data_IF_201138160863
#
_entry.id   IF_201138160863
#
_cell.length_a   1.000
_cell.length_b   1.000
_cell.length_c   1.000
_cell.angle_alpha   90.00
_cell.angle_beta   90.00
_cell.angle_gamma   90.00
#
_symmetry.space_group_name_H-M   'P 1'
#
loop_
_entity.id
_entity.type
_entity.pdbx_description
1 polymer ?
#
# COMPACT_ATOMS: atom_id res chain seq x y z
N UNK A 1 -67.09 12.42 -11.28
CA UNK A 1 -66.57 11.50 -10.71
C UNK A 1 -65.23 12.67 -10.08
N UNK A 2 -65.35 13.17 -8.91
CA UNK A 2 -64.58 13.98 -8.85
C UNK A 2 -63.03 13.14 -7.90
N UNK A 3 -62.33 13.66 -8.55
CA UNK A 3 -61.42 12.83 -8.13
C UNK A 3 -60.44 13.65 -6.43
N UNK A 4 -60.55 13.02 -5.63
CA UNK A 4 -60.37 14.10 -4.27
C UNK A 4 -58.79 13.23 -4.18
N UNK A 5 -57.86 13.35 -4.17
CA UNK A 5 -56.90 12.76 -4.16
C UNK A 5 -55.45 13.90 -3.85
N UNK A 6 -55.83 15.11 -3.49
CA UNK A 6 -54.79 16.02 -2.83
C UNK A 6 -55.60 17.04 -1.31
N UNK A 7 -55.17 15.46 -0.26
CA UNK A 7 -55.18 16.22 1.04
C UNK A 7 -53.61 15.75 1.71
N UNK A 8 -53.47 17.11 2.23
CA UNK A 8 -51.74 16.95 3.32
C UNK A 8 -51.01 16.66 3.16
N UNK A 9 -50.04 17.88 1.92
CA UNK A 9 -48.76 18.46 2.56
C UNK A 9 -48.41 19.52 3.81
N UNK A 10 -48.23 18.62 4.57
CA UNK A 10 -47.86 19.39 5.63
C UNK A 10 -46.54 19.44 5.28
N UNK A 11 -46.43 21.25 5.59
CA UNK A 11 -44.25 21.16 5.72
C UNK A 11 -43.90 21.03 6.53
N UNK A 12 -42.53 21.25 6.03
CA UNK A 12 -41.55 20.58 6.88
C UNK A 12 -41.32 21.25 8.18
N UNK A 13 -41.22 21.74 8.87
CA UNK A 13 -41.09 22.47 10.28
C UNK A 13 -39.80 22.44 10.68
N UNK A 14 -39.04 23.70 10.64
CA UNK A 14 -37.67 24.40 11.11
C UNK A 14 -37.01 23.08 11.99
N UNK A 15 -37.69 22.60 13.15
CA UNK A 15 -36.91 21.23 14.47
C UNK A 15 -36.89 20.36 13.65
N UNK A 16 -37.69 19.48 12.68
CA UNK A 16 -37.53 18.55 11.87
C UNK A 16 -36.10 18.58 10.97
N UNK A 17 -36.10 19.80 9.93
CA UNK A 17 -35.02 19.28 9.59
C UNK A 17 -33.77 19.83 10.01
N UNK A 18 -33.70 20.50 11.62
CA UNK A 18 -32.70 20.92 12.07
C UNK A 18 -31.83 19.45 12.95
N UNK A 19 -33.51 18.51 13.31
CA UNK A 19 -33.07 16.89 14.12
C UNK A 19 -32.53 16.30 12.85
N UNK A 20 -33.03 15.92 11.74
CA UNK A 20 -32.24 15.32 10.43
C UNK A 20 -30.81 15.96 10.21
N UNK A 21 -30.57 16.55 9.98
CA UNK A 21 -29.28 17.07 9.96
C UNK A 21 -28.34 16.87 11.21
N UNK A 22 -28.87 16.99 11.93
CA UNK A 22 -27.74 16.45 13.48
C UNK A 22 -27.85 15.09 13.27
N UNK A 23 -29.17 14.37 13.10
CA UNK A 23 -28.90 12.50 13.01
C UNK A 23 -27.96 12.56 11.92
N UNK A 24 -28.04 12.81 10.65
CA UNK A 24 -27.18 12.75 8.98
C UNK A 24 -25.65 12.64 9.72
N UNK A 25 -25.30 13.98 10.53
CA UNK A 25 -24.23 14.50 11.33
C UNK A 25 -23.81 13.18 11.62
N UNK A 26 -24.71 12.83 12.97
CA UNK A 26 -23.76 11.65 13.42
C UNK A 26 -23.50 10.23 12.84
N UNK A 27 -24.29 10.02 11.81
CA UNK A 27 -24.22 8.58 10.84
C UNK A 27 -22.77 9.28 9.82
N UNK A 28 -22.50 10.14 9.25
CA UNK A 28 -21.81 10.48 8.21
C UNK A 28 -20.55 10.44 8.80
N UNK A 29 -20.37 10.91 9.93
CA UNK A 29 -18.45 11.47 10.45
C UNK A 29 -18.19 9.78 10.33
N UNK A 30 -18.54 8.45 10.96
CA UNK A 30 -18.22 7.42 11.10
C UNK A 30 -17.76 6.59 9.68
N UNK A 31 -18.86 7.18 8.74
CA UNK A 31 -18.74 6.74 7.71
C UNK A 31 -17.63 7.46 6.43
N UNK A 32 -17.52 8.62 6.71
CA UNK A 32 -16.13 9.30 6.02
C UNK A 32 -14.83 8.75 7.08
N UNK A 33 -14.92 8.21 8.25
CA UNK A 33 -13.35 7.73 8.77
C UNK A 33 -13.49 6.80 8.45
N UNK A 34 -14.02 5.78 7.88
CA UNK A 34 -14.09 4.13 7.70
C UNK A 34 -13.53 4.15 5.92
N UNK A 35 -14.36 5.43 5.32
CA UNK A 35 -13.60 5.19 3.88
C UNK A 35 -11.99 5.57 3.98
N UNK A 36 -11.60 6.68 5.01
CA UNK A 36 -10.12 7.67 5.11
C UNK A 36 -9.57 6.88 5.20
N UNK A 37 -10.29 5.44 6.79
CA UNK A 37 -8.82 4.41 6.90
C UNK A 37 -8.77 3.29 5.61
N UNK A 38 -9.63 3.17 4.71
CA UNK A 38 -9.97 1.88 3.57
C UNK A 38 -9.11 2.69 2.73
N UNK A 39 -9.07 4.34 2.21
CA UNK A 39 -7.90 4.82 1.37
C UNK A 39 -6.72 4.43 1.68
N UNK A 40 -6.89 4.94 2.82
CA UNK A 40 -4.88 4.74 3.13
C UNK A 40 -4.31 3.89 3.04
N UNK A 41 -4.69 2.49 3.68
CA UNK A 41 -4.72 0.90 4.19
C UNK A 41 -4.64 0.70 2.51
N UNK A 42 -5.27 1.38 1.77
CA UNK A 42 -4.94 0.70 0.24
C UNK A 42 -4.15 1.51 -0.99
N UNK A 43 -3.50 2.83 -0.22
CA UNK A 43 -2.57 3.50 -0.78
C UNK A 43 -1.01 2.77 -0.48
N UNK A 44 -1.05 2.33 1.35
CA UNK A 44 -0.35 1.63 1.24
C UNK A 44 0.25 0.42 0.88
N UNK A 45 -0.95 -0.39 0.55
CA UNK A 45 -1.09 -1.87 -0.02
C UNK A 45 -0.41 -1.92 -1.34
N UNK A 46 -1.04 -1.21 -2.25
CA UNK A 46 -0.63 -0.54 -3.53
C UNK A 46 1.19 -0.56 -3.25
N UNK A 47 1.90 0.42 -2.25
CA UNK A 47 3.26 0.58 -2.35
C UNK A 47 4.20 -0.60 -1.92
N UNK A 48 3.43 -1.81 -1.04
CA UNK A 48 3.88 -2.81 -0.89
C UNK A 48 3.80 -4.25 -1.78
N UNK A 49 2.79 -3.58 -2.22
CA UNK A 49 3.00 -4.77 -3.68
C UNK A 49 4.27 -4.05 -4.69
N UNK A 50 3.95 -2.86 -4.81
CA UNK A 50 5.07 -2.49 -5.98
C UNK A 50 6.60 -2.95 -5.53
N UNK A 51 6.79 -2.54 -3.78
CA UNK A 51 8.07 -2.84 -3.11
C UNK A 51 8.39 -4.70 -3.54
N UNK A 52 7.52 -5.61 -3.33
CA UNK A 52 7.84 -6.88 -3.17
C UNK A 52 8.15 -6.93 -4.68
N UNK A 53 7.44 -6.34 -5.75
CA UNK A 53 7.36 -6.88 -7.26
C UNK A 53 9.03 -6.43 -8.06
N UNK A 54 9.78 -4.98 -6.86
CA UNK A 54 11.05 -4.58 -7.68
C UNK A 54 11.46 -5.50 -6.56
N UNK A 55 11.06 -6.32 -5.64
CA UNK A 55 12.56 -6.80 -4.38
C UNK A 55 12.53 -8.10 -5.67
N UNK A 56 11.15 -8.45 -6.08
CA UNK A 56 11.50 -9.93 -6.72
C UNK A 56 12.47 -9.93 -8.17
N UNK A 57 11.85 -8.61 -8.67
CA UNK A 57 12.60 -8.37 -9.97
C UNK A 57 14.19 -8.68 -9.57
N UNK A 58 14.59 -7.28 -9.05
CA UNK A 58 16.34 -7.44 -8.65
C UNK A 58 16.44 -8.67 -8.12
N UNK A 59 15.71 -9.53 -7.57
CA UNK A 59 16.38 -10.49 -6.89
C UNK A 59 16.23 -11.75 -7.81
N UNK A 60 15.74 -11.90 -9.22
CA UNK A 60 15.56 -12.95 -10.19
C UNK A 60 16.88 -11.96 -11.24
N UNK A 61 17.05 -11.04 -11.42
CA UNK A 61 18.00 -10.35 -12.09
C UNK A 61 19.59 -11.00 -11.67
N UNK A 62 19.77 -10.80 -10.21
CA UNK A 62 20.77 -10.84 -9.50
C UNK A 62 21.32 -12.83 -9.56
N UNK A 63 19.91 -13.28 -9.31
CA UNK A 63 20.18 -15.07 -9.74
C UNK A 63 20.59 -15.51 -10.88
N UNK A 64 20.94 -14.61 -11.93
CA UNK A 64 21.24 -14.85 -13.49
C UNK A 64 22.55 -14.36 -13.64
N UNK A 65 22.73 -12.65 -12.73
CA UNK A 65 23.91 -12.34 -13.13
C UNK A 65 24.24 -11.57 -11.68
N UNK A 66 25.30 -12.38 -11.28
CA UNK A 66 25.79 -11.89 -9.58
C UNK A 66 27.09 -11.09 -9.29
N UNK A 67 26.48 -10.09 -10.47
CA UNK A 67 27.63 -8.92 -10.51
C UNK A 67 26.50 -7.54 -10.44
N UNK A 68 25.13 -7.85 -10.19
CA UNK A 68 24.20 -6.77 -10.31
C UNK A 68 23.58 -6.55 -8.56
N UNK A 69 25.13 -6.65 -7.80
CA UNK A 69 25.39 -6.35 -6.21
C UNK A 69 25.37 -4.48 -6.92
N UNK A 70 24.36 -4.23 -6.00
CA UNK A 70 24.13 -2.38 -5.94
C UNK A 70 23.27 -1.71 -5.35
N UNK A 71 22.88 -0.75 -5.52
CA UNK A 71 22.09 -0.13 -5.15
C UNK A 71 21.46 0.96 -6.86
N UNK A 72 20.13 0.19 -6.53
CA UNK A 72 19.57 0.30 -7.47
C UNK A 72 18.05 1.88 -7.29
N UNK A 73 17.95 3.32 -8.39
CA UNK A 73 17.11 4.47 -7.76
C UNK A 73 15.72 4.04 -8.19
N UNK A 74 14.58 4.06 -8.10
CA UNK A 74 13.23 3.98 -9.07
C UNK A 74 12.71 5.42 -8.61
N UNK A 75 11.80 5.99 -9.42
CA UNK A 75 11.21 7.36 -8.58
C UNK A 75 10.84 7.43 -7.31
N UNK A 76 10.23 6.83 -6.76
CA UNK A 76 9.80 6.96 -4.98
C UNK A 76 10.84 5.38 -4.60
N UNK A 77 12.04 4.92 -4.90
CA UNK A 77 12.15 3.65 -4.18
C UNK A 77 13.74 3.58 -4.53
N UNK A 78 14.07 2.90 -3.14
CA UNK A 78 15.54 2.90 -3.48
C UNK A 78 15.45 1.37 -3.63
N UNK A 79 16.58 0.47 -4.20
CA UNK A 79 16.71 -1.18 -4.02
C UNK A 79 18.11 -1.19 -3.79
N UNK A 80 18.40 -1.96 -2.57
CA UNK A 80 19.61 -2.32 -2.34
C UNK A 80 19.85 -3.97 -2.66
N UNK A 81 20.59 -4.33 -3.43
CA UNK A 81 21.32 -5.64 -3.58
C UNK A 81 22.33 -5.87 -2.70
N UNK A 82 22.98 -6.90 -1.91
CA UNK A 82 23.52 -7.30 -1.58
C UNK A 82 23.63 -8.84 -1.91
N UNK A 83 24.81 -9.27 -2.38
CA UNK A 83 25.28 -10.48 -3.01
C UNK A 83 26.63 -10.70 -2.14
N UNK A 84 26.15 -12.17 -0.79
CA UNK A 84 27.51 -12.65 0.52
C UNK A 84 27.67 -13.89 -0.13
N UNK A 85 29.10 -14.27 -0.54
CA UNK A 85 29.25 -15.57 -0.57
C UNK A 85 29.16 -16.21 0.91
N UNK A 86 28.89 -17.31 0.84
CA UNK A 86 29.08 -18.49 2.26
C UNK A 86 30.34 -18.92 2.20
N UNK A 87 31.37 -18.87 2.88
CA UNK A 87 32.92 -19.63 2.91
C UNK A 87 32.11 -21.10 3.06
N UNK A 88 31.01 -21.72 3.69
CA UNK A 88 30.83 -22.50 4.04
C UNK A 88 29.50 -23.68 3.02
N UNK A 89 29.06 -23.02 2.25
CA UNK A 89 28.14 -23.70 1.51
C UNK A 89 28.54 -22.97 0.38
N UNK A 90 28.72 -23.77 -0.87
CA UNK A 90 28.96 -23.61 -1.86
C UNK A 90 27.93 -22.82 -3.06
N UNK A 91 26.99 -21.72 -2.04
CA UNK A 91 25.54 -21.09 -2.46
C UNK A 91 26.08 -19.91 -1.83
N UNK A 92 25.57 -18.75 -2.86
CA UNK A 92 25.94 -17.52 -2.58
C UNK A 92 24.18 -16.56 -2.58
N UNK A 93 24.27 -16.13 -1.25
CA UNK A 93 23.24 -15.57 -0.59
C UNK A 93 22.95 -14.34 -0.98
N UNK A 94 21.88 -14.01 -1.76
CA UNK A 94 21.57 -12.92 -2.26
C UNK A 94 20.36 -12.11 -1.26
N UNK A 95 20.28 -11.16 -0.82
CA UNK A 95 19.16 -10.47 -0.40
C UNK A 95 19.07 -8.91 -1.01
N UNK A 96 18.07 -8.83 -1.29
CA UNK A 96 17.09 -7.38 -1.88
C UNK A 96 16.28 -6.50 -1.14
N UNK A 97 16.87 -5.51 -0.29
CA UNK A 97 16.43 -4.43 0.53
C UNK A 97 15.05 -3.04 0.03
N UNK A 98 14.18 -2.97 -0.17
CA UNK A 98 13.54 -2.31 -0.92
C UNK A 98 13.17 -1.06 0.23
N UNK A 99 13.55 0.48 -0.09
CA UNK A 99 13.29 1.56 0.45
C UNK A 99 12.67 2.39 -0.22
N UNK A 100 12.13 3.04 0.72
CA UNK A 100 11.11 4.49 0.20
C UNK A 100 12.09 5.53 0.28
N UNK A 101 12.44 6.60 -0.91
CA UNK A 101 13.18 7.23 -1.14
C UNK A 101 13.24 8.74 -0.11
N UNK A 102 11.98 8.93 -0.09
CA UNK A 102 11.33 10.06 0.41
C UNK A 102 10.80 10.10 2.08
N UNK A 103 10.72 8.88 2.41
CA UNK A 103 10.46 9.03 3.75
C UNK A 103 11.57 8.34 4.67
N UNK A 104 11.71 9.13 5.92
CA UNK A 104 12.61 8.96 6.86
C UNK A 104 13.25 7.50 6.93
N UNK A 105 14.40 7.66 6.68
CA UNK A 105 15.65 6.09 6.04
C UNK A 105 15.69 5.12 7.24
N UNK A 106 15.12 5.67 8.16
CA UNK A 106 13.83 4.10 9.34
C UNK A 106 12.92 3.59 8.86
N UNK A 107 12.13 3.67 7.68
CA UNK A 107 11.57 2.90 7.39
C UNK A 107 11.62 2.11 5.86
N UNK A 108 11.78 0.82 6.86
CA UNK A 108 12.02 -0.18 5.70
C UNK A 108 10.67 -1.03 5.38
N UNK A 109 10.65 -1.14 4.01
CA UNK A 109 9.11 -1.77 3.61
C UNK A 109 9.51 -2.75 3.48
N UNK A 110 10.11 -3.87 2.90
CA UNK A 110 9.97 -5.36 2.65
C UNK A 110 11.44 -5.51 2.43
N UNK A 111 11.94 -6.84 2.85
CA UNK A 111 13.15 -7.63 2.65
C UNK A 111 12.84 -8.92 2.05
N UNK A 112 13.50 -9.25 0.70
CA UNK A 112 13.73 -10.78 0.20
C UNK A 112 15.11 -11.55 0.51
N UNK A 113 15.58 -12.55 0.70
CA UNK A 113 16.45 -13.22 1.55
C UNK A 113 16.30 -14.25 0.24
N UNK A 114 17.39 -14.93 -0.65
CA UNK A 114 17.55 -16.56 -1.55
C UNK A 114 18.50 -16.84 -1.63
N UNK A 115 19.07 -17.91 -1.37
CA UNK A 115 20.45 -18.72 -1.44
C UNK A 115 20.31 -19.23 -2.87
N UNK A 116 21.15 -19.22 -3.31
CA UNK A 116 21.57 -19.42 -4.95
C UNK A 116 22.87 -20.10 -5.10
N UNK A 117 22.85 -21.60 -6.20
CA UNK A 117 23.98 -22.32 -5.90
C UNK A 117 24.59 -21.70 -7.22
N UNK A 118 26.16 -21.74 -7.37
CA UNK A 118 26.65 -20.71 -8.34
C UNK A 118 27.25 -21.89 -9.39
N UNK A 119 26.22 -21.22 -10.32
CA UNK A 119 26.43 -22.04 -11.64
C UNK A 119 28.16 -22.18 -12.00
N UNK A 120 28.89 -23.06 -11.70
CA UNK A 120 30.13 -23.46 -12.06
C UNK A 120 29.98 -23.50 -13.74
#
# INVERSE_FOLDING_TARGET
MKNQYIQNQKGITLIELLAAITILAIIIIPVFQLLGYSYSSYIDDLRKVKAISLAQKYMEEAKIDSKMAGVYTDESYKTQVEVSKNNQSKLDQIKVSVYWQNIDPNQRLTFLMTEVRDPK
#
